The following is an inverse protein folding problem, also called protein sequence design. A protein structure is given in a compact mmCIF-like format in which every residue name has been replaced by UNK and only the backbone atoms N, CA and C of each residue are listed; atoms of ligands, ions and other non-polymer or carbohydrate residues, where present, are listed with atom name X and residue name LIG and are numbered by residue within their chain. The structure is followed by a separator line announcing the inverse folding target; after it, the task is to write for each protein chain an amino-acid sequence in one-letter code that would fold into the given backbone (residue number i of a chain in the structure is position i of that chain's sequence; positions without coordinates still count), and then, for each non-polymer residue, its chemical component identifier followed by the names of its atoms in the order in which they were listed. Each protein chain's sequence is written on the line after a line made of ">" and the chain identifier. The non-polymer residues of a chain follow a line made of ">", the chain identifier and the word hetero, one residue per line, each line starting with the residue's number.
data_IF_467489308983
#
_entry.id   IF_467489308983
#
_cell.length_a   1.000
_cell.length_b   1.000
_cell.length_c   1.000
_cell.angle_alpha   90.00
_cell.angle_beta   90.00
_cell.angle_gamma   90.00
#
_symmetry.space_group_name_H-M   'P 1'
#
loop_
_entity.id
_entity.type
_entity.pdbx_description
1 polymer ?
#
# COMPACT_ATOMS: atom_id res chain seq x y z
N UNK A 1 -10.65 4.86 -32.08
CA UNK A 1 -11.72 5.43 -31.60
C UNK A 1 -11.82 4.74 -30.13
N UNK A 2 -11.54 5.32 -29.12
CA UNK A 2 -11.56 4.81 -27.96
C UNK A 2 -12.87 5.18 -27.23
N UNK A 3 -13.75 4.67 -27.04
CA UNK A 3 -14.95 4.43 -26.60
C UNK A 3 -15.24 3.61 -25.27
N UNK A 4 -15.02 4.17 -24.38
CA UNK A 4 -15.00 2.88 -23.02
C UNK A 4 -16.70 3.18 -22.53
N UNK A 5 -17.71 2.29 -22.51
CA UNK A 5 -18.56 1.64 -21.74
C UNK A 5 -18.83 1.44 -20.72
N UNK A 6 -19.67 2.42 -19.85
CA UNK A 6 -20.15 2.12 -18.43
C UNK A 6 -21.12 1.05 -18.30
N UNK A 7 -20.85 0.39 -17.67
CA UNK A 7 -21.88 -0.81 -17.10
C UNK A 7 -22.13 -0.86 -15.75
N UNK A 8 -23.38 -0.56 -15.61
CA UNK A 8 -24.15 -0.39 -14.01
C UNK A 8 -24.70 -1.98 -14.18
N UNK A 9 -23.60 -2.89 -13.00
CA UNK A 9 -24.54 -3.80 -12.44
C UNK A 9 -25.46 -3.63 -11.27
N UNK A 10 -26.70 -3.85 -11.20
CA UNK A 10 -27.94 -3.76 -10.83
C UNK A 10 -28.13 -5.46 -10.32
N UNK A 11 -27.67 -5.65 -8.94
CA UNK A 11 -27.95 -6.86 -7.95
C UNK A 11 -29.25 -7.37 -8.62
N UNK A 12 -29.45 -8.47 -8.43
CA UNK A 12 -31.08 -9.15 -8.10
C UNK A 12 -31.59 -8.55 -7.04
N UNK A 13 -30.87 -8.11 -5.98
CA UNK A 13 -31.83 -7.62 -5.26
C UNK A 13 -31.98 -6.05 -4.62
N UNK A 14 -32.04 -5.26 -5.90
CA UNK A 14 -31.52 -4.07 -5.75
C UNK A 14 -31.00 -3.48 -4.86
N UNK A 15 -29.92 -3.58 -4.18
CA UNK A 15 -28.79 -3.35 -3.60
C UNK A 15 -28.10 -2.48 -4.28
N UNK A 16 -26.98 -1.62 -3.62
CA UNK A 16 -26.60 -0.82 -4.29
C UNK A 16 -25.19 -0.96 -4.93
N UNK A 17 -24.79 -0.32 -6.32
CA UNK A 17 -24.08 -0.78 -7.97
C UNK A 17 -23.11 -0.28 -7.35
N UNK A 18 -22.22 -1.00 -8.30
CA UNK A 18 -20.66 -0.42 -8.33
C UNK A 18 -20.48 -0.23 -9.71
N UNK A 19 -20.05 0.92 -10.20
CA UNK A 19 -20.15 1.51 -11.28
C UNK A 19 -18.16 0.90 -12.08
N UNK A 20 -18.13 -0.11 -12.99
CA UNK A 20 -16.86 -0.46 -13.47
C UNK A 20 -16.64 0.20 -14.64
N UNK A 21 -15.66 0.34 -14.51
CA UNK A 21 -14.79 1.56 -16.18
C UNK A 21 -13.91 -0.01 -16.55
N UNK A 22 -14.07 -0.59 -17.67
CA UNK A 22 -13.13 -1.48 -18.30
C UNK A 22 -12.82 -0.71 -19.72
N UNK A 23 -11.73 -1.03 -20.12
CA UNK A 23 -11.16 -1.71 -21.46
C UNK A 23 -11.68 -2.61 -22.08
N UNK A 24 -11.97 -2.02 -23.30
CA UNK A 24 -12.58 -2.96 -24.52
C UNK A 24 -11.38 -4.13 -24.40
N UNK A 25 -10.94 -5.52 -23.96
CA UNK A 25 -10.37 -5.93 -24.18
C UNK A 25 -10.08 -6.73 -25.29
N UNK A 26 -9.63 -6.51 -26.40
CA UNK A 26 -10.11 -6.47 -27.56
C UNK A 26 -9.98 -7.96 -28.31
N UNK A 27 -11.34 -8.47 -28.11
CA UNK A 27 -11.62 -9.81 -29.14
C UNK A 27 -10.58 -10.73 -27.78
N UNK A 28 -10.54 -10.96 -26.58
CA UNK A 28 -9.81 -11.93 -26.07
C UNK A 28 -11.52 -12.91 -25.73
N UNK A 29 -11.47 -14.29 -26.53
CA UNK A 29 -12.46 -14.95 -26.19
C UNK A 29 -12.49 -16.16 -24.64
N UNK A 30 -12.87 -15.61 -23.76
CA UNK A 30 -12.88 -16.57 -22.72
C UNK A 30 -13.18 -17.58 -22.67
N UNK A 31 -12.79 -19.17 -22.40
CA UNK A 31 -13.62 -19.96 -21.82
C UNK A 31 -14.47 -20.16 -20.35
N UNK A 32 -15.91 -20.44 -21.02
CA UNK A 32 -17.09 -21.35 -20.41
C UNK A 32 -16.23 -22.30 -18.92
N UNK A 33 -16.50 -21.32 -17.63
CA UNK A 33 -15.64 -22.28 -16.45
C UNK A 33 -14.43 -21.50 -15.97
N UNK A 34 -13.86 -20.73 -16.26
CA UNK A 34 -12.73 -20.01 -15.81
C UNK A 34 -13.55 -19.63 -14.80
N UNK A 35 -12.18 -19.80 -13.47
CA UNK A 35 -12.70 -19.04 -12.40
C UNK A 35 -10.79 -18.19 -12.19
N UNK A 36 -11.48 -16.62 -11.76
CA UNK A 36 -10.73 -15.96 -12.22
C UNK A 36 -10.58 -14.95 -11.00
N UNK A 37 -9.55 -15.15 -9.91
CA UNK A 37 -9.73 -13.73 -8.94
C UNK A 37 -9.64 -13.05 -9.18
N UNK A 38 -10.44 -11.37 -9.15
CA UNK A 38 -10.13 -10.06 -9.66
C UNK A 38 -10.46 -9.19 -8.40
N UNK A 39 -9.81 -8.44 -8.19
CA UNK A 39 -10.00 -7.34 -6.91
C UNK A 39 -9.15 -6.46 -7.21
N UNK A 40 -9.56 -5.08 -8.33
CA UNK A 40 -8.84 -3.93 -8.38
C UNK A 40 -9.55 -3.18 -9.24
N UNK A 41 -9.82 -2.02 -8.67
CA UNK A 41 -10.25 -0.95 -9.80
C UNK A 41 -9.59 -0.49 -10.48
N UNK A 42 -9.27 -0.85 -11.69
CA UNK A 42 -8.19 -0.32 -13.08
C UNK A 42 -8.74 0.66 -13.80
N UNK A 43 -8.30 2.13 -12.77
CA UNK A 43 -8.14 2.80 -13.62
C UNK A 43 -7.28 2.77 -15.04
N UNK A 44 -7.27 2.75 -15.87
CA UNK A 44 -6.70 3.11 -17.43
C UNK A 44 -6.40 4.33 -17.26
N UNK A 45 -5.05 4.75 -16.51
CA UNK A 45 -4.80 6.44 -16.55
C UNK A 45 -3.45 6.18 -17.79
N UNK A 46 -4.28 7.04 -18.74
CA UNK A 46 -3.07 7.79 -19.93
C UNK A 46 -1.33 7.91 -18.99
N UNK A 47 -0.54 7.30 -19.86
CA UNK A 47 0.65 7.39 -19.39
C UNK A 47 1.22 8.71 -19.90
N UNK A 48 1.78 9.53 -18.60
CA UNK A 48 1.90 10.92 -18.83
C UNK A 48 0.88 12.05 -18.94
N UNK A 49 -0.51 11.92 -18.09
CA UNK A 49 -1.18 13.06 -17.81
C UNK A 49 -1.17 12.90 -16.37
N UNK A 50 -1.54 14.25 -15.79
CA UNK A 50 -1.67 14.28 -14.17
C UNK A 50 -3.08 13.78 -13.92
N UNK A 51 -2.79 12.85 -12.82
CA UNK A 51 -4.25 12.60 -12.17
C UNK A 51 -5.38 13.82 -11.57
N UNK A 52 -4.90 14.73 -11.84
CA UNK A 52 -5.71 16.29 -11.55
C UNK A 52 -6.34 16.65 -12.98
N UNK A 53 -5.48 16.29 -14.14
CA UNK A 53 -6.11 16.96 -15.09
C UNK A 53 -7.20 15.75 -15.78
N UNK A 54 -7.41 14.75 -15.58
CA UNK A 54 -8.90 13.81 -16.25
C UNK A 54 -9.14 13.32 -15.62
N UNK A 55 -9.69 13.50 -14.40
CA UNK A 55 -10.76 13.09 -13.37
C UNK A 55 -12.08 14.48 -13.46
N UNK A 56 -12.98 14.15 -14.37
CA UNK A 56 -14.02 14.93 -13.68
C UNK A 56 -14.44 15.17 -12.53
N UNK A 57 -14.55 16.69 -11.97
CA UNK A 57 -14.77 16.90 -10.68
C UNK A 57 -16.04 16.59 -10.13
N UNK A 58 -16.87 16.04 -10.94
CA UNK A 58 -18.67 15.52 -10.74
C UNK A 58 -18.41 14.87 -10.22
N UNK A 59 -17.76 13.66 -11.31
CA UNK A 59 -17.28 12.36 -10.57
C UNK A 59 -16.53 12.07 -9.61
N UNK A 60 -15.37 13.21 -8.98
CA UNK A 60 -14.67 13.32 -7.92
C UNK A 60 -16.08 13.39 -7.01
N UNK A 61 -16.72 14.27 -6.80
CA UNK A 61 -17.74 14.50 -5.85
C UNK A 61 -18.83 13.57 -5.58
N UNK A 62 -19.08 12.88 -6.71
CA UNK A 62 -20.07 11.68 -6.63
C UNK A 62 -19.30 10.37 -5.77
N UNK A 63 -17.92 10.18 -6.01
CA UNK A 63 -17.23 9.66 -5.22
C UNK A 63 -16.61 9.36 -3.90
N UNK A 64 -16.20 10.27 -3.94
CA UNK A 64 -15.30 11.25 -2.26
C UNK A 64 -15.92 12.38 -1.68
N UNK A 65 -16.94 12.80 -2.15
CA UNK A 65 -17.70 13.95 -1.67
C UNK A 65 -16.69 15.51 -1.50
N UNK A 66 -17.52 15.92 -0.28
CA UNK A 66 -16.69 17.54 0.31
C UNK A 66 -15.43 17.30 1.41
N UNK A 67 -15.32 15.69 1.43
CA UNK A 67 -14.67 15.05 2.75
C UNK A 67 -12.52 15.18 1.96
N UNK A 68 -12.09 15.21 1.08
CA UNK A 68 -11.22 14.78 0.27
C UNK A 68 -9.99 15.19 1.15
N UNK A 69 -9.91 16.60 2.00
CA UNK A 69 -8.74 17.06 2.26
C UNK A 69 -8.30 16.45 3.70
N UNK A 70 -8.47 15.67 4.14
CA UNK A 70 -7.95 15.08 5.62
C UNK A 70 -7.43 14.11 6.57
N UNK A 71 -6.72 13.97 4.88
CA UNK A 71 -5.32 13.15 5.62
C UNK A 71 -3.93 14.10 6.28
N UNK A 72 -4.27 14.02 7.72
CA UNK A 72 -3.28 14.13 8.45
C UNK A 72 -1.65 13.82 8.08
N UNK A 73 -0.55 14.46 8.10
CA UNK A 73 0.85 13.46 8.16
C UNK A 73 1.15 13.77 9.38
N UNK A 74 1.22 12.42 9.87
CA UNK A 74 2.52 12.11 11.23
C UNK A 74 3.55 12.10 11.37
N UNK A 75 4.25 11.59 10.42
CA UNK A 75 5.33 11.39 9.81
C UNK A 75 5.58 11.37 8.22
N UNK A 76 6.76 11.65 7.69
CA UNK A 76 6.46 11.89 5.98
C UNK A 76 6.25 12.92 5.57
N UNK A 77 5.84 12.83 4.37
CA UNK A 77 4.53 14.30 3.45
C UNK A 77 4.49 13.93 2.84
N UNK A 78 2.69 14.86 3.08
CA UNK A 78 1.85 14.59 1.66
C UNK A 78 2.09 15.56 0.55
N UNK A 79 2.78 14.92 -0.47
CA UNK A 79 3.10 15.53 -1.94
C UNK A 79 1.76 15.81 -3.17
N UNK A 80 0.78 15.55 -2.62
CA UNK A 80 -0.24 15.33 -3.80
C UNK A 80 -1.30 15.06 -3.46
N UNK A 81 -2.79 15.67 -3.73
CA UNK A 81 -4.21 15.28 -3.28
C UNK A 81 -5.05 15.33 -3.80
N UNK A 82 -5.02 15.83 -4.59
CA UNK A 82 -6.96 16.03 -6.10
C UNK A 82 -7.73 14.62 -5.61
N UNK A 83 -6.99 13.62 -6.06
CA UNK A 83 -7.66 12.46 -6.25
C UNK A 83 -7.35 10.89 -5.54
N UNK A 84 -6.51 11.31 -4.66
CA UNK A 84 -5.54 10.26 -4.19
C UNK A 84 -4.38 11.04 -2.82
N UNK A 85 -4.31 10.26 -2.32
CA UNK A 85 -2.94 10.86 -0.77
C UNK A 85 -1.58 10.25 -1.85
N UNK A 86 -0.64 10.68 -2.44
CA UNK A 86 0.89 11.32 -2.96
C UNK A 86 1.78 11.51 -1.53
N UNK A 87 2.30 10.36 -1.36
CA UNK A 87 2.81 10.17 0.34
C UNK A 87 4.40 10.37 0.02
N UNK A 88 5.61 11.02 0.87
CA UNK A 88 7.07 10.69 0.68
C UNK A 88 6.75 9.94 2.23
N UNK A 89 7.63 8.77 2.31
CA UNK A 89 8.05 8.15 3.55
C UNK A 89 9.25 9.07 4.36
N UNK A 90 9.56 8.85 5.47
CA UNK A 90 10.54 9.37 6.32
C UNK A 90 10.60 7.66 7.01
N UNK A 91 12.49 7.63 6.71
CA UNK A 91 13.03 6.51 7.25
C UNK A 91 12.11 5.34 7.00
N UNK A 92 11.53 4.47 5.48
CA UNK A 92 10.76 3.81 4.59
C UNK A 92 9.37 3.58 5.21
N UNK A 93 8.53 4.47 5.77
CA UNK A 93 7.45 4.58 6.19
C UNK A 93 6.66 6.37 5.93
N UNK A 94 5.46 5.58 5.71
CA UNK A 94 4.70 7.42 5.86
C UNK A 94 4.08 6.89 6.93
N UNK A 95 3.59 8.21 8.19
CA UNK A 95 2.42 7.75 9.13
C UNK A 95 1.28 8.88 9.07
N UNK A 96 0.35 8.12 8.74
CA UNK A 96 -0.37 9.47 8.33
C UNK A 96 -1.75 8.93 9.59
N UNK A 97 -2.83 10.36 9.87
CA UNK A 97 -3.87 9.60 10.32
C UNK A 97 -5.07 10.35 9.55
N UNK A 98 -5.97 9.60 9.57
CA UNK A 98 -7.11 9.72 8.89
C UNK A 98 -8.98 9.99 9.47
N UNK A 99 -9.47 10.19 9.49
CA UNK A 99 -11.04 10.64 10.24
C UNK A 99 -11.92 9.42 9.66
N UNK A 100 -13.25 8.92 10.35
CA UNK A 100 -14.25 8.32 10.03
C UNK A 100 -14.66 8.89 8.72
N UNK A 101 -14.92 8.38 7.82
CA UNK A 101 -15.38 8.75 6.47
C UNK A 101 -16.65 7.96 6.01
N UNK A 102 -17.71 8.47 5.48
CA UNK A 102 -19.06 8.12 4.20
C UNK A 102 -18.47 8.41 3.17
N UNK A 103 -17.18 7.25 2.62
CA UNK A 103 -17.38 7.28 1.33
C UNK A 103 -17.32 5.64 0.52
N UNK A 104 -17.94 6.20 -0.55
CA UNK A 104 -18.63 5.23 -1.35
C UNK A 104 -17.56 3.89 -2.03
N UNK A 105 -15.83 5.01 -2.22
CA UNK A 105 -15.10 4.30 -2.46
C UNK A 105 -13.96 4.08 -1.33
N UNK A 106 -12.75 3.37 -1.53
CA UNK A 106 -11.41 3.88 -0.64
C UNK A 106 -10.69 4.70 -1.66
N UNK A 107 -9.96 5.39 -0.73
CA UNK A 107 -8.80 6.69 -0.94
C UNK A 107 -7.66 6.61 -1.83
N UNK A 108 -7.87 6.57 -3.21
CA UNK A 108 -6.03 5.79 -3.13
C UNK A 108 -5.25 6.26 -2.50
N UNK A 109 -3.89 5.72 -1.93
CA UNK A 109 -2.87 6.16 -1.59
C UNK A 109 -1.49 5.69 -2.22
N UNK A 110 -0.51 6.37 -2.51
CA UNK A 110 1.08 5.87 -3.62
C UNK A 110 1.87 6.65 -2.71
N UNK A 111 2.45 5.36 -1.91
CA UNK A 111 3.83 5.53 -1.34
C UNK A 111 4.89 5.83 -2.21
N UNK A 112 6.00 6.77 -2.38
CA UNK A 112 6.75 6.72 -2.73
C UNK A 112 8.37 6.36 -2.28
N UNK A 113 9.24 6.36 -2.98
CA UNK A 113 10.50 5.92 -2.30
C UNK A 113 10.77 4.77 -1.38
N UNK A 114 9.91 3.94 -1.37
CA UNK A 114 10.31 2.53 -0.11
C UNK A 114 11.45 1.68 -1.17
N UNK A 115 12.21 0.62 -0.30
CA UNK A 115 12.97 -0.27 -1.07
C UNK A 115 12.11 -1.59 -1.17
N UNK A 116 12.24 -1.82 -2.05
CA UNK A 116 11.18 -2.77 -2.61
C UNK A 116 11.91 -4.14 -2.03
N UNK A 117 12.87 -4.21 -2.14
CA UNK A 117 13.54 -5.71 -1.23
C UNK A 117 13.27 -6.14 0.30
N UNK A 118 12.61 -4.58 1.21
CA UNK A 118 12.10 -5.28 2.43
C UNK A 118 10.91 -5.29 2.51
N UNK A 119 9.84 -5.27 3.72
CA UNK A 119 8.76 -5.64 3.45
C UNK A 119 7.74 -4.41 3.79
N UNK A 120 7.06 -4.10 2.51
CA UNK A 120 6.30 -2.98 2.84
C UNK A 120 4.70 -3.56 2.82
N UNK A 121 4.39 -2.52 3.15
CA UNK A 121 2.37 -2.89 3.91
C UNK A 121 2.04 -1.52 4.23
N UNK A 122 0.47 -1.84 4.78
CA UNK A 122 0.11 -1.21 5.18
C UNK A 122 -0.60 -1.39 6.80
N UNK A 123 -0.25 -0.87 8.05
CA UNK A 123 -0.68 -1.49 9.28
C UNK A 123 -1.57 -0.05 9.76
N UNK A 124 -2.49 -0.20 10.47
CA UNK A 124 -3.35 0.31 11.65
C UNK A 124 -2.78 0.03 12.83
N UNK A 125 -2.82 1.36 13.58
CA UNK A 125 -2.41 1.33 14.80
C UNK A 125 -3.38 0.16 15.57
N UNK A 126 -2.77 -0.14 16.79
CA UNK A 126 -3.60 -1.53 17.55
C UNK A 126 -4.10 -2.83 16.52
N UNK A 127 -3.71 -2.84 15.24
CA UNK A 127 -4.16 -3.97 15.02
C UNK A 127 -2.87 -5.09 15.10
N UNK A 128 -3.53 -6.57 15.09
CA UNK A 128 -3.03 -7.31 15.45
C UNK A 128 -2.05 -7.74 13.77
N UNK A 129 -2.54 -7.44 12.27
CA UNK A 129 -2.33 -7.72 11.39
C UNK A 129 -1.72 -6.35 10.58
N UNK A 130 -1.45 -6.80 9.43
CA UNK A 130 -0.11 -5.61 8.50
C UNK A 130 -1.30 -6.16 7.25
N UNK A 131 -1.37 -5.26 6.23
CA UNK A 131 -1.70 -5.66 4.91
C UNK A 131 -0.01 -5.74 4.23
N UNK A 132 -0.06 -6.96 3.96
CA UNK A 132 1.33 -7.25 2.89
C UNK A 132 0.97 -6.20 1.92
N UNK A 133 1.93 -5.50 1.14
CA UNK A 133 1.71 -4.72 -0.13
C UNK A 133 3.09 -5.01 -0.93
N UNK A 134 3.59 -5.12 -2.28
CA UNK A 134 4.46 -5.54 -3.07
C UNK A 134 4.75 -3.93 -3.73
N UNK A 135 5.76 -3.23 -3.66
CA UNK A 135 6.50 -1.91 -4.33
C UNK A 135 6.70 -2.71 -5.55
N UNK A 136 6.41 -1.40 -6.62
CA UNK A 136 7.35 -1.96 -7.81
C UNK A 136 8.25 -1.73 -7.71
N UNK A 137 8.93 -2.31 -9.00
CA UNK A 137 10.64 -2.39 -8.93
C UNK A 137 11.57 -0.62 -9.13
N UNK A 138 10.71 0.37 -8.99
CA UNK A 138 11.04 1.90 -8.33
C UNK A 138 10.59 2.17 -7.43
N UNK A 139 10.10 1.15 -6.33
CA UNK A 139 9.62 1.58 -4.87
C UNK A 139 8.97 2.74 -4.92
N UNK A 140 7.59 1.94 -5.80
CA UNK A 140 6.00 2.73 -5.46
C UNK A 140 5.31 1.83 -4.92
N UNK A 141 4.66 1.84 -3.96
CA UNK A 141 3.47 1.20 -3.11
C UNK A 141 2.00 2.24 -3.58
N UNK A 142 1.06 1.12 -4.13
CA UNK A 142 0.02 1.60 -3.98
C UNK A 142 -1.32 0.69 -3.16
N UNK A 143 -1.94 1.62 -2.47
CA UNK A 143 -3.48 0.91 -1.72
C UNK A 143 -4.05 1.83 -2.01
N UNK A 144 -5.26 1.63 -0.95
CA UNK A 144 -6.30 2.14 -0.60
C UNK A 144 -6.60 2.17 0.52
N UNK A 145 -6.82 3.31 1.64
CA UNK A 145 -7.37 3.66 2.42
C UNK A 145 -9.20 3.73 2.52
N UNK A 146 -9.71 3.14 3.27
CA UNK A 146 -11.20 3.23 3.66
C UNK A 146 -11.51 3.15 5.11
N UNK A 147 -11.60 4.52 5.00
CA UNK A 147 -11.67 5.14 6.39
C UNK A 147 -13.46 4.96 6.62
N UNK A 148 -14.12 3.90 6.02
CA UNK A 148 -15.44 3.76 6.36
C UNK A 148 -15.04 2.39 7.17
N UNK A 149 -14.30 1.47 6.81
CA UNK A 149 -13.68 0.43 7.78
C UNK A 149 -12.80 0.70 8.59
N UNK A 150 -11.72 1.03 8.69
CA UNK A 150 -10.49 1.70 9.65
C UNK A 150 -10.05 3.01 9.27
N UNK A 151 -10.43 3.73 10.04
CA UNK A 151 -9.96 5.24 10.61
C UNK A 151 -8.88 5.47 11.62
N UNK A 152 -8.07 6.46 11.83
CA UNK A 152 -7.45 6.79 12.79
C UNK A 152 -6.06 7.00 12.37
N UNK A 153 -4.97 6.46 13.15
CA UNK A 153 -3.35 6.10 12.94
C UNK A 153 -3.06 4.69 11.83
N UNK A 154 -2.49 5.25 10.51
CA UNK A 154 -1.88 4.17 9.79
C UNK A 154 -0.42 4.45 9.37
N UNK A 155 0.32 3.29 8.92
CA UNK A 155 1.51 3.65 9.06
C UNK A 155 1.86 2.43 7.64
N UNK A 156 2.02 3.31 6.23
CA UNK A 156 2.34 2.49 4.85
C UNK A 156 3.92 2.72 4.55
N UNK A 157 4.47 1.83 4.12
CA UNK A 157 5.62 1.88 3.79
C UNK A 157 6.09 0.24 4.09
N UNK A 158 7.76 0.92 3.62
CA UNK A 158 8.65 -0.02 4.68
C UNK A 158 8.37 -0.35 6.25
N UNK A 159 7.66 -1.40 6.66
CA UNK A 159 7.27 -1.39 7.74
C UNK A 159 8.89 -1.94 8.89
N UNK A 160 9.93 -2.49 8.30
CA UNK A 160 10.95 -3.05 8.99
C UNK A 160 12.14 -2.29 7.83
N UNK A 161 13.07 -1.81 8.27
CA UNK A 161 14.57 -1.27 7.48
C UNK A 161 15.47 -1.79 8.21
N UNK A 162 16.72 -1.56 7.51
CA UNK A 162 17.74 -1.36 7.73
C UNK A 162 19.04 -0.24 7.27
N UNK A 163 20.30 -0.81 7.82
CA UNK A 163 21.21 0.46 7.20
C UNK A 163 21.63 0.13 6.12
N UNK A 164 21.67 -1.30 5.45
CA UNK A 164 22.18 -2.03 4.09
C UNK A 164 21.05 -1.98 3.57
N UNK A 165 20.79 -1.44 2.40
CA UNK A 165 20.09 -1.07 1.46
C UNK A 165 20.06 -2.31 0.41
N UNK A 166 20.67 -3.13 -0.13
CA UNK A 166 20.90 -4.23 -0.36
C UNK A 166 20.61 -5.56 0.33
N UNK A 167 19.96 -5.51 1.44
CA UNK A 167 19.50 -6.91 2.47
C UNK A 167 17.97 -6.42 1.65
N UNK A 168 17.81 -8.30 1.77
CA UNK A 168 16.64 -8.60 1.24
C UNK A 168 15.76 -9.02 3.04
N UNK A 169 14.51 -8.45 3.27
CA UNK A 169 13.88 -8.60 4.65
C UNK A 169 12.41 -9.11 4.29
N UNK A 170 11.91 -9.61 4.88
CA UNK A 170 10.86 -10.62 5.06
C UNK A 170 10.36 -10.41 6.56
N UNK A 171 8.82 -10.48 6.76
CA UNK A 171 8.61 -9.95 7.97
C UNK A 171 7.22 -10.81 8.61
N UNK A 172 6.90 -11.34 9.32
CA UNK A 172 5.79 -12.93 9.17
C UNK A 172 6.04 -12.78 10.68
N UNK A 173 4.49 -12.10 10.54
CA UNK A 173 3.47 -12.41 11.71
C UNK A 173 3.55 -13.65 12.58
N UNK A 174 3.56 -13.87 13.62
CA UNK A 174 3.30 -14.87 14.61
C UNK A 174 1.93 -14.50 15.89
N UNK A 175 1.69 -16.05 16.45
CA UNK A 175 0.57 -16.01 17.50
C UNK A 175 1.11 -15.04 18.49
N UNK A 176 2.59 -15.07 18.68
CA UNK A 176 3.01 -13.93 20.00
C UNK A 176 4.24 -13.12 19.07
N UNK A 177 3.74 -11.75 18.83
CA UNK A 177 4.97 -11.06 18.30
C UNK A 177 5.24 -11.29 16.84
N UNK A 178 6.27 -11.12 16.71
CA UNK A 178 6.80 -10.93 14.77
C UNK A 178 7.89 -12.16 14.62
N UNK A 179 8.58 -11.93 13.18
CA UNK A 179 9.65 -12.46 13.15
C UNK A 179 10.24 -11.79 11.66
N UNK A 180 11.42 -10.93 11.96
CA UNK A 180 12.52 -10.27 11.16
C UNK A 180 12.90 -11.59 10.48
N UNK A 181 13.31 -11.52 9.35
CA UNK A 181 14.33 -12.69 8.13
C UNK A 181 14.88 -11.92 7.68
N UNK A 182 16.17 -11.83 7.90
CA UNK A 182 17.20 -10.70 7.00
C UNK A 182 18.38 -11.86 6.29
N UNK A 183 17.92 -11.68 5.16
CA UNK A 183 18.85 -12.01 4.08
C UNK A 183 20.03 -11.70 3.40
N UNK A 184 21.70 -11.94 3.61
CA UNK A 184 22.78 -11.34 3.64
C UNK A 184 22.62 -11.81 1.59
N UNK A 185 22.44 -11.12 0.46
CA UNK A 185 22.87 -11.58 -0.77
C UNK A 185 23.97 -11.60 -1.56
N UNK A 186 24.78 -10.99 -1.19
CA UNK A 186 26.41 -10.12 -1.19
C UNK A 186 27.07 -11.38 -0.71
N UNK A 187 28.04 -11.07 -1.08
CA UNK A 187 29.61 -12.07 -1.40
C UNK A 187 30.31 -11.88 0.00
N UNK A 188 29.87 -10.88 1.05
CA UNK A 188 30.68 -10.35 2.06
C UNK A 188 29.80 -10.39 3.16
N UNK A 189 30.62 -10.75 4.48
CA UNK A 189 29.99 -10.17 5.68
C UNK A 189 29.34 -8.85 5.92
N UNK A 190 28.09 -8.71 6.15
CA UNK A 190 27.95 -7.72 6.80
C UNK A 190 27.78 -7.04 8.00
N UNK A 191 28.08 -6.32 8.47
CA UNK A 191 26.93 -6.11 9.76
C UNK A 191 25.81 -4.78 9.83
N UNK A 192 24.27 -5.15 10.12
CA UNK A 192 23.42 -4.85 9.36
C UNK A 192 22.83 -4.50 10.80
N UNK A 193 22.19 -3.42 10.94
CA UNK A 193 21.35 -2.62 11.54
C UNK A 193 20.21 -2.66 12.00
N UNK A 194 19.27 -3.76 12.28
CA UNK A 194 17.53 -3.49 11.94
C UNK A 194 16.87 -2.89 12.50
N UNK A 195 15.84 -2.04 11.77
CA UNK A 195 14.98 -0.63 12.77
C UNK A 195 13.96 -1.35 12.32
N UNK A 196 12.69 -1.39 13.52
CA UNK A 196 11.33 -1.38 12.88
C UNK A 196 10.34 0.63 12.86
N UNK A 197 9.70 1.18 11.89
CA UNK A 197 9.46 2.10 11.84
C UNK A 197 8.34 2.47 12.83
N UNK A 198 8.78 4.11 13.26
CA UNK A 198 8.10 4.49 14.17
C UNK A 198 6.61 4.63 13.64
N UNK A 199 5.53 4.39 14.47
CA UNK A 199 4.18 4.03 14.41
C UNK A 199 3.82 2.67 13.64
N UNK A 200 4.31 1.98 13.13
CA UNK A 200 4.82 0.67 12.41
C UNK A 200 4.38 -0.20 14.11
N UNK A 201 4.34 -1.97 13.62
CA UNK A 201 3.98 -3.01 14.52
C UNK A 201 5.30 -2.81 15.35
N UNK A 202 6.20 -2.94 14.83
CA UNK A 202 7.05 -3.20 15.74
C UNK A 202 8.22 -1.81 15.84
N UNK A 203 8.07 -0.70 16.44
CA UNK A 203 8.56 0.41 16.71
C UNK A 203 10.40 0.89 17.34
N UNK A 204 11.31 1.03 16.43
CA UNK A 204 11.96 1.25 17.21
C UNK A 204 13.61 0.37 16.99
N UNK A 205 14.58 0.67 17.57
CA UNK A 205 15.77 -0.62 17.42
C UNK A 205 15.38 -2.05 17.55
N UNK A 206 15.64 -2.87 16.59
CA UNK A 206 15.22 -4.39 16.84
C UNK A 206 16.43 -4.64 17.27
N UNK A 207 17.37 -5.11 16.32
CA UNK A 207 19.18 -5.50 16.81
C UNK A 207 20.22 -5.36 15.52
N UNK A 208 21.44 -5.58 16.27
CA UNK A 208 22.28 -5.38 15.49
C UNK A 208 23.19 -6.79 15.32
N UNK A 209 24.13 -7.37 13.86
CA UNK A 209 24.61 -8.47 14.18
C UNK A 209 25.04 -8.15 12.50
N UNK A 210 26.55 -8.91 12.59
CA UNK A 210 27.33 -9.30 11.24
C UNK A 210 27.20 -10.73 10.86
N UNK A 211 26.23 -10.74 9.45
CA UNK A 211 25.78 -11.77 8.72
C UNK A 211 26.30 -11.93 7.70
N UNK A 212 27.02 -13.22 7.23
CA UNK A 212 28.04 -13.57 6.53
C UNK A 212 27.02 -14.11 5.23
N UNK A 213 28.23 -13.68 4.09
CA UNK A 213 27.72 -13.98 2.95
C UNK A 213 27.17 -14.69 2.36
N UNK A 214 25.71 -14.53 2.12
CA UNK A 214 24.56 -15.65 1.26
C UNK A 214 23.82 -16.04 2.51
N UNK A 215 23.78 -15.55 3.82
CA UNK A 215 23.04 -16.03 4.87
C UNK A 215 22.06 -15.85 5.64
N UNK A 216 20.75 -16.26 6.00
CA UNK A 216 20.08 -15.53 6.75
C UNK A 216 20.22 -15.95 8.59
N UNK A 217 19.72 -14.71 8.66
CA UNK A 217 19.44 -14.06 10.55
C UNK A 217 18.11 -14.07 10.52
N UNK A 218 17.64 -15.00 11.62
CA UNK A 218 16.05 -14.71 12.02
C UNK A 218 16.38 -13.93 13.07
N UNK A 219 15.33 -12.80 13.68
CA UNK A 219 15.06 -12.43 14.90
C UNK A 219 13.62 -12.82 15.16
N UNK A 220 13.70 -13.13 16.40
CA UNK A 220 12.09 -12.96 17.06
C UNK A 220 11.84 -11.70 17.85
N UNK A 221 10.92 -10.82 17.85
CA UNK A 221 10.46 -9.72 17.93
C UNK A 221 8.82 -9.82 19.10
N UNK A 222 9.43 -9.99 20.26
CA UNK A 222 8.14 -9.69 21.37
C UNK A 222 7.05 -8.53 21.30
N UNK A 223 6.08 -8.46 21.44
CA UNK A 223 5.34 -7.30 21.42
C UNK A 223 5.28 -6.62 23.15
#
# INVERSE_FOLDING_TARGET
>A
DDTFTVHRIVRKDGSASCIFYGNNLGAKQYATGASRPYGYLLMRWPVGIPLADGLDQQVADLLFGSQRGQLAAVRGKVLDVPFGFKVKPTEGAFTGAIPAMSLKMGLPLQVTSVNPKWPAGLWWDGKAFYEPLAPDQEGTLWTQLKPQKHHGTFTAGNLITCDQPDMLIRLFQKTQGWQVLVHNPTNQDLTVNVTGVIGGPVPGKIATATIPAGTDWKINVSK
#
